data_IF_039077871844
#
_entry.id   IF_039077871844
#
_cell.length_a   1.000
_cell.length_b   1.000
_cell.length_c   1.000
_cell.angle_alpha   90.00
_cell.angle_beta   90.00
_cell.angle_gamma   90.00
#
_symmetry.space_group_name_H-M   'P 1'
#
loop_
_entity.id
_entity.type
_entity.pdbx_description
1 polymer ?
2 non-polymer ?
3 non-polymer ?
4 non-polymer ?
5 water ?
#
# COMPACT_ATOMS: atom_id res chain seq x y z
N UNK A 4 15.56 20.18 -17.62
CA UNK A 4 15.03 20.11 -16.25
C UNK A 4 15.74 19.05 -15.40
N UNK A 5 16.43 18.11 -16.06
CA UNK A 5 17.14 17.03 -15.38
C UNK A 5 16.26 15.93 -14.79
N UNK A 6 14.98 15.95 -15.14
CA UNK A 6 14.02 14.96 -14.68
C UNK A 6 13.82 13.88 -15.73
N UNK A 7 13.69 12.63 -15.32
CA UNK A 7 13.46 11.56 -16.29
C UNK A 7 12.08 11.66 -16.94
N UNK A 8 12.06 11.63 -18.26
CA UNK A 8 10.82 11.57 -19.01
C UNK A 8 10.72 10.24 -19.71
N UNK A 9 9.53 9.91 -20.20
CA UNK A 9 9.30 8.64 -20.89
C UNK A 9 10.22 8.55 -22.08
N UNK A 10 10.61 9.70 -22.61
CA UNK A 10 11.53 9.71 -23.73
C UNK A 10 12.95 9.36 -23.26
N UNK A 11 13.36 9.92 -22.12
CA UNK A 11 14.66 9.60 -21.53
C UNK A 11 14.80 8.10 -21.29
N UNK A 12 13.74 7.51 -20.77
CA UNK A 12 13.67 6.07 -20.52
C UNK A 12 13.78 5.27 -21.82
N UNK A 13 13.19 5.80 -22.89
CA UNK A 13 13.16 5.11 -24.17
C UNK A 13 14.51 5.23 -24.86
N UNK A 14 15.13 6.41 -24.74
CA UNK A 14 16.40 6.70 -25.39
C UNK A 14 17.59 6.10 -24.65
N UNK A 15 17.58 6.23 -23.33
CA UNK A 15 18.73 5.85 -22.52
C UNK A 15 18.80 4.34 -22.25
N UNK A 16 17.67 3.64 -22.35
CA UNK A 16 17.64 2.21 -21.99
C UNK A 16 17.11 1.27 -23.05
N UNK A 17 16.18 1.74 -23.86
CA UNK A 17 15.40 0.85 -24.68
C UNK A 17 15.91 0.73 -26.11
N UNK A 18 16.59 1.77 -26.58
CA UNK A 18 17.09 1.82 -27.96
C UNK A 18 17.76 0.52 -28.45
N UNK A 19 18.72 -0.03 -27.68
CA UNK A 19 19.48 -1.13 -28.29
C UNK A 19 18.75 -2.47 -28.40
N UNK A 20 17.45 -2.54 -28.13
CA UNK A 20 16.78 -3.84 -28.16
C UNK A 20 15.45 -3.79 -28.90
N UNK A 21 15.33 -2.86 -29.85
CA UNK A 21 14.15 -2.79 -30.71
C UNK A 21 14.27 -3.75 -31.89
N UNK A 22 15.14 -4.74 -31.73
CA UNK A 22 15.35 -5.78 -32.74
C UNK A 22 14.41 -6.97 -32.49
N UNK A 23 14.21 -7.34 -31.23
CA UNK A 23 13.39 -8.50 -30.95
C UNK A 23 12.27 -8.22 -29.95
N UNK A 24 11.18 -8.97 -30.07
CA UNK A 24 10.11 -8.95 -29.09
C UNK A 24 10.62 -9.55 -27.78
N UNK A 25 11.42 -10.61 -27.89
CA UNK A 25 11.81 -11.39 -26.73
C UNK A 25 13.24 -11.15 -26.24
N UNK A 26 13.35 -10.55 -25.05
CA UNK A 26 14.61 -10.23 -24.41
C UNK A 26 15.28 -11.43 -23.74
N UNK A 27 16.61 -11.46 -23.77
CA UNK A 27 17.38 -12.36 -22.92
C UNK A 27 17.35 -11.91 -21.45
N UNK A 28 17.64 -12.83 -20.54
CA UNK A 28 17.72 -12.48 -19.11
C UNK A 28 18.72 -11.37 -18.85
N UNK A 29 19.86 -11.46 -19.53
CA UNK A 29 20.88 -10.43 -19.47
C UNK A 29 20.43 -9.07 -20.01
N UNK A 30 19.70 -9.08 -21.12
CA UNK A 30 19.19 -7.82 -21.70
C UNK A 30 18.22 -7.11 -20.77
N UNK A 31 17.29 -7.85 -20.21
CA UNK A 31 16.37 -7.28 -19.25
C UNK A 31 17.19 -6.63 -18.15
N UNK A 32 18.23 -7.32 -17.69
CA UNK A 32 19.10 -6.77 -16.65
C UNK A 32 19.68 -5.44 -17.06
N UNK A 33 20.34 -5.39 -18.21
CA UNK A 33 20.90 -4.13 -18.69
C UNK A 33 19.84 -3.02 -18.71
N UNK A 34 18.69 -3.31 -19.30
CA UNK A 34 17.57 -2.38 -19.30
C UNK A 34 17.25 -1.91 -17.89
N UNK A 35 17.17 -2.87 -16.97
CA UNK A 35 16.84 -2.54 -15.58
C UNK A 35 17.81 -1.52 -14.98
N UNK A 36 19.11 -1.83 -14.97
CA UNK A 36 20.08 -0.93 -14.32
C UNK A 36 20.19 0.38 -15.06
N UNK A 37 19.73 0.39 -16.30
CA UNK A 37 19.74 1.64 -17.04
C UNK A 37 18.65 2.59 -16.57
N UNK A 38 17.45 2.05 -16.32
CA UNK A 38 16.37 2.85 -15.74
C UNK A 38 16.72 3.34 -14.34
N UNK A 39 17.15 2.41 -13.48
CA UNK A 39 17.55 2.76 -12.12
C UNK A 39 18.73 3.72 -12.10
N UNK A 40 19.62 3.62 -13.09
CA UNK A 40 20.66 4.61 -13.25
C UNK A 40 20.04 5.97 -13.46
N UNK A 41 18.93 6.00 -14.18
CA UNK A 41 18.25 7.25 -14.50
C UNK A 41 17.49 7.83 -13.30
N UNK A 42 16.98 6.97 -12.44
CA UNK A 42 16.12 7.45 -11.37
C UNK A 42 16.76 7.47 -9.99
N UNK A 43 18.02 7.07 -9.88
CA UNK A 43 18.64 6.94 -8.56
C UNK A 43 19.02 8.27 -7.92
N UNK A 44 19.38 9.27 -8.73
CA UNK A 44 19.77 10.55 -8.17
C UNK A 44 18.89 11.67 -8.68
N UNK A 45 17.98 11.33 -9.57
CA UNK A 45 17.06 12.30 -10.14
C UNK A 45 15.66 11.75 -10.04
N UNK A 46 14.68 12.54 -10.43
CA UNK A 46 13.30 12.19 -10.18
C UNK A 46 12.50 12.09 -11.48
N UNK A 47 11.35 11.42 -11.40
CA UNK A 47 10.41 11.42 -12.50
C UNK A 47 9.85 12.79 -12.77
N UNK A 48 9.72 13.12 -14.06
CA UNK A 48 9.14 14.38 -14.46
C UNK A 48 7.67 14.45 -13.97
N UNK A 49 6.96 13.34 -14.01
CA UNK A 49 5.53 13.35 -13.78
C UNK A 49 4.90 11.97 -13.57
N UNK A 50 3.62 11.95 -13.30
CA UNK A 50 2.93 10.71 -12.95
C UNK A 50 2.86 9.73 -14.10
N UNK A 51 2.87 10.27 -15.32
CA UNK A 51 2.79 9.48 -16.54
C UNK A 51 4.06 8.64 -16.72
N UNK A 52 5.18 9.21 -16.33
CA UNK A 52 6.45 8.52 -16.42
C UNK A 52 6.54 7.44 -15.35
N UNK A 53 6.23 7.80 -14.10
CA UNK A 53 6.21 6.82 -13.01
C UNK A 53 5.29 5.66 -13.35
N UNK A 54 4.12 5.97 -13.93
CA UNK A 54 3.15 4.98 -14.33
C UNK A 54 3.65 4.14 -15.48
N UNK A 55 4.23 4.81 -16.48
CA UNK A 55 4.77 4.11 -17.63
C UNK A 55 5.82 3.10 -17.18
N UNK A 56 6.61 3.55 -16.22
CA UNK A 56 7.75 2.82 -15.69
C UNK A 56 7.39 1.45 -15.13
N UNK A 57 6.19 1.33 -14.57
CA UNK A 57 5.71 0.06 -14.03
C UNK A 57 5.88 -1.19 -14.88
N UNK A 58 5.83 -1.06 -16.21
CA UNK A 58 6.07 -2.18 -17.13
C UNK A 58 7.35 -2.92 -16.84
N UNK A 59 8.34 -2.18 -16.34
CA UNK A 59 9.72 -2.61 -16.31
C UNK A 59 10.18 -3.10 -14.97
N UNK A 60 9.33 -2.93 -13.95
CA UNK A 60 9.71 -3.20 -12.56
C UNK A 60 8.91 -4.31 -11.91
N UNK A 61 9.57 -4.98 -10.97
CA UNK A 61 8.92 -5.89 -10.06
C UNK A 61 8.96 -5.21 -8.69
N UNK A 62 8.09 -5.64 -7.75
CA UNK A 62 8.15 -5.10 -6.39
C UNK A 62 9.55 -5.10 -5.80
N UNK A 63 10.32 -6.13 -6.10
CA UNK A 63 11.67 -6.26 -5.56
C UNK A 63 12.60 -5.24 -6.18
N UNK A 64 12.53 -5.09 -7.49
CA UNK A 64 13.38 -4.12 -8.16
C UNK A 64 13.05 -2.70 -7.69
N UNK A 65 11.79 -2.45 -7.41
CA UNK A 65 11.40 -1.14 -6.93
C UNK A 65 12.01 -0.92 -5.55
N UNK A 66 11.99 -1.97 -4.72
CA UNK A 66 12.64 -1.92 -3.41
C UNK A 66 14.10 -1.48 -3.54
N UNK A 67 14.84 -2.16 -4.42
CA UNK A 67 16.22 -1.81 -4.72
C UNK A 67 16.37 -0.34 -5.13
N UNK A 68 15.45 0.15 -5.95
CA UNK A 68 15.46 1.54 -6.37
C UNK A 68 15.31 2.50 -5.18
N UNK A 69 14.40 2.17 -4.27
CA UNK A 69 14.14 2.97 -3.08
C UNK A 69 15.37 3.02 -2.21
N UNK A 70 16.05 1.88 -2.08
CA UNK A 70 17.30 1.80 -1.34
C UNK A 70 18.40 2.61 -2.00
N UNK A 71 18.51 2.54 -3.31
CA UNK A 71 19.60 3.29 -3.93
C UNK A 71 19.31 4.78 -3.97
N UNK A 72 18.03 5.19 -4.01
CA UNK A 72 17.69 6.61 -3.83
C UNK A 72 18.12 7.11 -2.45
N UNK A 73 17.71 6.37 -1.43
CA UNK A 73 18.05 6.68 -0.05
C UNK A 73 19.56 6.83 0.17
N UNK A 74 20.31 5.95 -0.48
CA UNK A 74 21.77 5.98 -0.49
C UNK A 74 22.31 7.28 -1.08
N UNK A 75 21.66 7.73 -2.15
CA UNK A 75 21.95 9.02 -2.73
C UNK A 75 21.19 10.13 -2.02
N UNK A 76 20.78 9.87 -0.77
CA UNK A 76 20.11 10.86 0.05
C UNK A 76 18.84 11.43 -0.59
N UNK A 77 17.99 10.58 -1.15
CA UNK A 77 16.74 11.04 -1.76
C UNK A 77 15.53 10.28 -1.23
N UNK A 78 14.39 10.96 -1.12
CA UNK A 78 13.12 10.32 -0.78
C UNK A 78 12.90 9.07 -1.65
N UNK A 79 12.38 8.01 -1.07
CA UNK A 79 12.25 6.76 -1.81
C UNK A 79 11.36 6.85 -3.04
N UNK A 80 10.35 7.70 -2.97
CA UNK A 80 9.35 7.82 -4.04
C UNK A 80 9.96 8.53 -5.24
N UNK A 81 9.87 7.93 -6.44
CA UNK A 81 10.64 8.54 -7.54
C UNK A 81 10.18 9.92 -8.02
N UNK A 82 9.03 10.42 -7.58
CA UNK A 82 8.57 11.74 -8.02
C UNK A 82 9.13 12.83 -7.12
N UNK A 83 9.72 12.45 -5.99
CA UNK A 83 10.14 13.41 -4.97
C UNK A 83 11.63 13.70 -5.01
N UNK A 84 11.98 14.98 -4.98
CA UNK A 84 13.36 15.39 -4.99
C UNK A 84 13.89 15.81 -3.63
N UNK A 85 13.07 15.67 -2.60
CA UNK A 85 13.52 15.92 -1.24
C UNK A 85 14.31 14.73 -0.69
N UNK A 86 14.92 14.90 0.47
CA UNK A 86 15.66 13.83 1.08
C UNK A 86 14.77 13.19 2.16
N UNK A 87 15.15 12.00 2.65
CA UNK A 87 14.40 11.41 3.77
C UNK A 87 14.43 12.32 4.99
N UNK A 88 13.49 12.18 5.93
CA UNK A 88 13.47 13.10 7.05
C UNK A 88 14.55 12.75 8.07
N UNK A 89 14.78 11.45 8.28
CA UNK A 89 15.82 11.01 9.20
C UNK A 89 16.87 10.16 8.48
N UNK A 90 18.14 10.39 8.74
CA UNK A 90 19.18 9.57 8.11
C UNK A 90 19.30 8.25 8.82
N UNK A 91 19.79 7.24 8.10
CA UNK A 91 20.10 5.96 8.67
C UNK A 91 21.35 5.38 8.07
N UNK A 92 22.06 4.61 8.90
CA UNK A 92 23.29 3.94 8.55
C UNK A 92 22.95 2.52 8.06
N UNK A 93 23.24 2.21 6.79
CA UNK A 93 22.89 0.88 6.28
C UNK A 93 23.62 -0.26 6.97
N UNK A 94 24.74 0.02 7.63
CA UNK A 94 25.47 -1.03 8.35
C UNK A 94 25.17 -1.02 9.84
N UNK A 95 24.27 -0.14 10.28
CA UNK A 95 23.95 -0.05 11.70
C UNK A 95 22.83 -0.98 12.11
N UNK A 96 23.10 -1.87 13.05
CA UNK A 96 22.10 -2.78 13.55
C UNK A 96 21.15 -2.06 14.51
N UNK A 97 21.63 -1.00 15.16
CA UNK A 97 20.74 -0.16 15.96
C UNK A 97 19.66 0.42 15.08
N UNK A 98 20.09 1.00 13.95
CA UNK A 98 19.17 1.62 13.01
C UNK A 98 18.21 0.58 12.45
N UNK A 99 18.73 -0.62 12.18
CA UNK A 99 17.90 -1.69 11.69
C UNK A 99 16.91 -2.12 12.77
N UNK A 100 17.40 -2.23 14.00
CA UNK A 100 16.57 -2.58 15.16
C UNK A 100 15.44 -1.59 15.39
N UNK A 101 15.72 -0.28 15.24
CA UNK A 101 14.74 0.77 15.51
C UNK A 101 13.50 0.66 14.64
N UNK A 102 13.72 0.36 13.37
CA UNK A 102 12.61 0.23 12.44
C UNK A 102 11.54 -0.79 12.90
N UNK A 103 11.92 -1.77 13.73
CA UNK A 103 11.04 -2.89 14.06
C UNK A 103 10.70 -2.97 15.54
N UNK A 104 11.65 -2.52 16.36
CA UNK A 104 11.48 -2.46 17.80
C UNK A 104 10.48 -1.39 18.18
N UNK A 105 10.71 -0.19 17.67
CA UNK A 105 9.85 0.93 17.96
C UNK A 105 8.49 0.61 17.38
N UNK A 106 7.45 0.75 18.19
CA UNK A 106 6.11 0.36 17.75
C UNK A 106 5.28 1.58 17.34
N UNK A 107 4.93 1.63 16.06
CA UNK A 107 4.21 2.76 15.47
C UNK A 107 5.00 4.07 15.61
N UNK A 108 6.31 4.00 15.44
CA UNK A 108 7.14 5.20 15.44
C UNK A 108 7.33 5.67 14.00
N UNK A 109 7.45 7.00 13.81
CA UNK A 109 7.69 7.55 12.48
C UNK A 109 9.05 7.14 11.91
N UNK A 110 10.01 6.75 12.74
CA UNK A 110 11.34 6.47 12.24
C UNK A 110 11.30 5.53 11.07
N UNK A 111 10.47 4.49 11.20
CA UNK A 111 10.44 3.40 10.24
C UNK A 111 10.27 3.94 8.82
N UNK A 112 9.38 4.91 8.61
CA UNK A 112 9.23 5.48 7.26
C UNK A 112 10.02 6.77 7.04
N UNK A 113 10.10 7.61 8.05
CA UNK A 113 10.77 8.89 7.89
C UNK A 113 12.27 8.70 7.59
N UNK A 114 12.78 7.50 7.85
CA UNK A 114 14.15 7.16 7.44
C UNK A 114 14.27 6.75 5.96
N UNK A 115 13.15 6.50 5.28
CA UNK A 115 13.15 6.17 3.85
C UNK A 115 12.49 7.22 2.95
N UNK A 116 11.66 8.08 3.54
CA UNK A 116 10.87 9.05 2.77
C UNK A 116 10.82 10.39 3.46
N UNK A 117 10.42 11.42 2.72
CA UNK A 117 10.36 12.77 3.25
C UNK A 117 9.17 12.91 4.18
N UNK A 118 8.22 11.98 4.08
CA UNK A 118 6.96 12.06 4.81
C UNK A 118 6.20 10.75 4.76
N UNK A 119 5.19 10.63 5.62
CA UNK A 119 4.38 9.43 5.57
C UNK A 119 3.63 9.43 4.28
N UNK A 120 3.22 10.61 3.82
CA UNK A 120 2.47 10.70 2.58
C UNK A 120 3.22 10.02 1.42
N UNK A 121 4.49 10.37 1.23
CA UNK A 121 5.27 9.72 0.18
C UNK A 121 5.61 8.25 0.46
N UNK A 122 5.74 7.86 1.74
CA UNK A 122 5.81 6.44 2.08
C UNK A 122 4.62 5.68 1.51
N UNK A 123 3.43 6.23 1.70
CA UNK A 123 2.18 5.64 1.21
C UNK A 123 2.10 5.58 -0.30
N UNK A 124 2.40 6.69 -0.96
CA UNK A 124 2.46 6.72 -2.40
C UNK A 124 3.42 5.66 -2.94
N UNK A 125 4.59 5.55 -2.32
CA UNK A 125 5.60 4.61 -2.78
C UNK A 125 5.14 3.17 -2.60
N UNK A 126 4.42 2.90 -1.53
CA UNK A 126 4.04 1.53 -1.22
C UNK A 126 2.79 1.11 -1.99
N UNK A 127 1.85 2.05 -2.12
CA UNK A 127 0.66 1.90 -2.94
C UNK A 127 1.04 1.53 -4.38
N UNK A 128 2.05 2.23 -4.89
CA UNK A 128 2.62 1.94 -6.21
C UNK A 128 3.22 0.55 -6.27
N UNK A 129 4.11 0.26 -5.33
CA UNK A 129 4.90 -0.97 -5.35
C UNK A 129 4.11 -2.29 -5.34
N UNK A 130 3.05 -2.35 -4.55
CA UNK A 130 2.31 -3.59 -4.38
C UNK A 130 1.47 -3.93 -5.60
N UNK A 131 1.39 -3.00 -6.54
CA UNK A 131 0.66 -3.25 -7.78
C UNK A 131 1.58 -3.77 -8.88
N UNK A 132 2.87 -3.86 -8.58
CA UNK A 132 3.84 -4.21 -9.61
C UNK A 132 3.88 -5.71 -9.76
N UNK A 133 4.06 -6.18 -10.98
CA UNK A 133 4.07 -7.60 -11.23
C UNK A 133 5.34 -8.26 -10.74
N UNK A 134 5.22 -9.48 -10.22
CA UNK A 134 6.39 -10.30 -9.88
C UNK A 134 7.01 -11.00 -11.09
N UNK A 135 6.39 -10.86 -12.24
CA UNK A 135 6.90 -11.47 -13.44
C UNK A 135 8.18 -10.75 -13.84
N UNK A 136 9.24 -11.50 -14.13
CA UNK A 136 10.51 -10.88 -14.51
C UNK A 136 10.39 -10.14 -15.84
N UNK A 137 11.17 -9.09 -15.96
CA UNK A 137 11.06 -8.20 -17.11
C UNK A 137 11.25 -8.92 -18.44
N UNK A 138 12.24 -9.80 -18.51
CA UNK A 138 12.54 -10.50 -19.76
C UNK A 138 11.36 -11.37 -20.19
N UNK A 139 10.58 -11.84 -19.22
CA UNK A 139 9.35 -12.59 -19.48
C UNK A 139 8.21 -11.72 -20.03
N UNK A 140 8.32 -10.40 -19.89
CA UNK A 140 7.29 -9.49 -20.39
C UNK A 140 7.56 -9.13 -21.83
N UNK A 141 7.43 -10.13 -22.71
CA UNK A 141 7.74 -9.96 -24.12
C UNK A 141 7.12 -8.72 -24.74
N UNK A 142 7.95 -7.92 -25.40
CA UNK A 142 7.46 -6.78 -26.13
C UNK A 142 7.26 -5.48 -25.36
N UNK A 143 7.21 -5.51 -24.03
CA UNK A 143 6.91 -4.27 -23.27
C UNK A 143 7.96 -3.18 -23.43
N UNK A 144 9.03 -3.46 -24.16
CA UNK A 144 10.11 -2.51 -24.32
C UNK A 144 10.12 -1.89 -25.71
N UNK A 145 9.22 -2.38 -26.56
CA UNK A 145 9.16 -1.97 -27.96
C UNK A 145 8.41 -0.66 -28.15
N UNK A 146 9.06 0.27 -28.85
CA UNK A 146 8.53 1.60 -29.13
C UNK A 146 7.22 1.54 -29.88
N UNK A 147 7.23 0.91 -31.04
CA UNK A 147 6.02 0.67 -31.80
C UNK A 147 5.56 -0.73 -31.45
N UNK A 148 4.93 -0.84 -30.28
CA UNK A 148 4.54 -2.12 -29.71
C UNK A 148 3.23 -2.59 -30.36
N UNK A 149 3.29 -3.73 -31.08
CA UNK A 149 2.08 -4.34 -31.65
C UNK A 149 1.03 -4.68 -30.57
N UNK A 150 1.43 -4.68 -29.31
CA UNK A 150 0.54 -5.01 -28.22
C UNK A 150 0.54 -3.88 -27.21
N UNK A 151 0.88 -2.68 -27.68
CA UNK A 151 0.97 -1.51 -26.80
C UNK A 151 -0.25 -1.37 -25.92
N UNK A 152 -1.42 -1.40 -26.56
CA UNK A 152 -2.68 -1.28 -25.86
C UNK A 152 -2.81 -2.37 -24.79
N UNK A 153 -2.36 -3.58 -25.12
CA UNK A 153 -2.46 -4.70 -24.18
C UNK A 153 -1.53 -4.50 -22.98
N UNK A 154 -0.29 -4.09 -23.24
CA UNK A 154 0.68 -3.87 -22.17
C UNK A 154 0.27 -2.68 -21.29
N UNK A 155 -0.33 -1.67 -21.92
CA UNK A 155 -0.89 -0.54 -21.21
C UNK A 155 -1.90 -0.94 -20.14
N UNK A 156 -2.56 -2.06 -20.37
CA UNK A 156 -3.60 -2.55 -19.46
C UNK A 156 -3.02 -3.58 -18.49
N UNK A 157 -2.18 -4.46 -19.01
CA UNK A 157 -1.59 -5.51 -18.18
C UNK A 157 -0.63 -4.97 -17.12
N UNK A 158 -0.11 -3.76 -17.34
CA UNK A 158 0.85 -3.18 -16.43
C UNK A 158 0.41 -1.79 -16.02
N UNK A 159 -0.90 -1.56 -16.12
CA UNK A 159 -1.54 -0.41 -15.51
C UNK A 159 -1.16 -0.31 -14.04
N UNK A 160 -0.80 0.90 -13.64
CA UNK A 160 -0.53 1.24 -12.26
C UNK A 160 -1.36 2.46 -11.95
N UNK A 161 -2.08 2.43 -10.83
CA UNK A 161 -2.84 3.58 -10.35
C UNK A 161 -2.07 4.25 -9.22
N UNK A 162 -1.82 5.55 -9.32
CA UNK A 162 -1.07 6.21 -8.25
C UNK A 162 -2.00 6.54 -7.10
N UNK A 163 -1.44 6.58 -5.89
CA UNK A 163 -2.26 6.84 -4.71
C UNK A 163 -2.90 8.19 -4.88
N UNK A 164 -2.12 9.15 -5.37
CA UNK A 164 -2.62 10.51 -5.46
C UNK A 164 -3.65 10.66 -6.58
N UNK A 165 -3.80 9.64 -7.43
CA UNK A 165 -4.90 9.62 -8.39
C UNK A 165 -6.20 9.28 -7.69
N UNK A 166 -6.14 8.42 -6.67
CA UNK A 166 -7.35 8.08 -5.94
C UNK A 166 -7.78 9.23 -5.02
N UNK A 167 -6.84 9.82 -4.33
CA UNK A 167 -7.13 10.99 -3.51
C UNK A 167 -7.87 12.08 -4.27
N UNK A 168 -7.30 12.47 -5.42
CA UNK A 168 -7.92 13.44 -6.33
C UNK A 168 -9.36 13.09 -6.68
N UNK A 169 -9.56 11.87 -7.16
CA UNK A 169 -10.85 11.39 -7.67
C UNK A 169 -12.01 11.54 -6.71
N UNK A 170 -11.75 11.68 -5.42
CA UNK A 170 -12.85 11.73 -4.48
C UNK A 170 -13.26 13.13 -4.01
N UNK A 171 -12.40 14.14 -4.22
CA UNK A 171 -12.65 15.51 -3.74
C UNK A 171 -14.07 16.00 -4.05
N UNK A 172 -14.64 16.75 -3.10
CA UNK A 172 -15.98 17.30 -3.20
C UNK A 172 -16.02 18.57 -4.04
N UNK A 173 -17.22 19.03 -4.34
CA UNK A 173 -17.38 20.26 -5.08
C UNK A 173 -16.87 21.45 -4.27
N UNK A 174 -17.10 21.39 -2.96
CA UNK A 174 -16.64 22.47 -2.09
C UNK A 174 -15.12 22.49 -2.08
N UNK A 175 -14.52 21.30 -2.06
CA UNK A 175 -13.06 21.14 -2.18
C UNK A 175 -12.57 21.68 -3.52
N UNK A 176 -13.11 21.14 -4.61
CA UNK A 176 -12.85 21.61 -5.97
C UNK A 176 -12.91 23.12 -6.10
N UNK A 177 -13.98 23.72 -5.60
CA UNK A 177 -14.24 25.14 -5.84
C UNK A 177 -13.14 26.03 -5.23
N UNK A 178 -12.61 25.62 -4.08
CA UNK A 178 -11.58 26.38 -3.39
C UNK A 178 -10.43 26.77 -4.32
N UNK A 179 -9.96 25.79 -5.11
CA UNK A 179 -8.82 25.96 -6.00
C UNK A 179 -8.99 27.03 -7.07
N UNK A 180 -10.21 27.21 -7.57
CA UNK A 180 -10.45 28.26 -8.56
C UNK A 180 -10.47 29.66 -7.90
N UNK A 181 -11.44 29.87 -7.01
CA UNK A 181 -11.63 31.11 -6.25
C UNK A 181 -11.98 32.32 -7.12
N UNK B 4 -24.87 -15.84 9.19
CA UNK B 4 -23.95 -16.07 8.09
C UNK B 4 -22.61 -16.64 8.59
N UNK B 5 -22.29 -16.38 9.86
CA UNK B 5 -20.97 -16.70 10.37
C UNK B 5 -19.99 -15.56 10.11
N UNK B 6 -20.24 -14.84 9.02
CA UNK B 6 -19.40 -13.73 8.57
C UNK B 6 -20.02 -12.39 8.97
N UNK B 7 -19.19 -11.39 9.23
CA UNK B 7 -19.68 -10.11 9.73
C UNK B 7 -20.19 -9.20 8.60
N UNK B 8 -21.37 -8.62 8.80
CA UNK B 8 -21.91 -7.68 7.83
C UNK B 8 -21.87 -6.30 8.44
N UNK B 9 -22.24 -5.30 7.65
CA UNK B 9 -22.17 -3.92 8.12
C UNK B 9 -23.00 -3.77 9.36
N UNK B 10 -24.18 -4.36 9.39
CA UNK B 10 -24.97 -4.14 10.58
C UNK B 10 -24.54 -5.06 11.71
N UNK B 11 -23.87 -6.17 11.38
CA UNK B 11 -23.22 -6.95 12.43
C UNK B 11 -22.19 -6.08 13.15
N UNK B 12 -21.51 -5.22 12.38
CA UNK B 12 -20.58 -4.25 12.96
C UNK B 12 -21.33 -3.22 13.81
N UNK B 13 -22.47 -2.75 13.31
CA UNK B 13 -23.28 -1.76 13.99
C UNK B 13 -23.88 -2.31 15.29
N UNK B 14 -24.49 -3.50 15.22
CA UNK B 14 -25.03 -4.15 16.40
C UNK B 14 -23.97 -4.32 17.47
N UNK B 15 -22.86 -4.94 17.10
CA UNK B 15 -21.84 -5.29 18.07
C UNK B 15 -21.08 -4.08 18.67
N UNK B 16 -20.92 -3.00 17.92
CA UNK B 16 -19.96 -1.99 18.35
C UNK B 16 -20.56 -0.63 18.69
N UNK B 17 -21.64 -0.23 18.02
CA UNK B 17 -22.00 1.18 17.96
C UNK B 17 -23.28 1.56 18.72
N UNK B 18 -24.06 0.55 19.09
CA UNK B 18 -25.33 0.77 19.77
C UNK B 18 -25.24 1.74 20.99
N UNK B 19 -24.22 1.60 21.84
CA UNK B 19 -24.22 2.51 23.00
C UNK B 19 -23.83 3.97 22.74
N UNK B 20 -23.40 4.30 21.54
CA UNK B 20 -22.78 5.62 21.35
C UNK B 20 -23.56 6.52 20.44
N UNK B 21 -24.79 6.11 20.12
CA UNK B 21 -25.64 6.87 19.23
C UNK B 21 -26.11 8.17 19.88
N UNK B 22 -26.00 8.23 21.21
CA UNK B 22 -26.44 9.37 21.99
C UNK B 22 -25.79 10.69 21.55
N UNK B 23 -24.51 10.66 21.18
CA UNK B 23 -23.81 11.89 20.81
C UNK B 23 -22.85 11.73 19.66
N UNK B 24 -22.59 12.85 18.99
CA UNK B 24 -21.95 12.80 17.70
C UNK B 24 -20.43 12.82 17.92
N UNK B 25 -20.02 13.23 19.11
CA UNK B 25 -18.61 13.25 19.46
C UNK B 25 -18.25 12.16 20.48
N UNK B 26 -17.41 11.22 20.09
CA UNK B 26 -16.91 10.18 20.99
C UNK B 26 -15.78 10.70 21.89
N UNK B 27 -15.62 10.05 23.05
CA UNK B 27 -14.43 10.21 23.87
C UNK B 27 -13.41 9.14 23.54
N UNK B 28 -12.14 9.41 23.87
CA UNK B 28 -11.07 8.42 23.74
C UNK B 28 -11.45 7.06 24.30
N UNK B 29 -11.99 7.04 25.51
CA UNK B 29 -12.43 5.78 26.09
C UNK B 29 -13.47 5.09 25.22
N UNK B 30 -14.48 5.84 24.79
CA UNK B 30 -15.55 5.22 23.99
C UNK B 30 -14.98 4.60 22.72
N UNK B 31 -14.09 5.33 22.03
CA UNK B 31 -13.44 4.83 20.83
C UNK B 31 -12.68 3.51 21.04
N UNK B 32 -11.85 3.42 22.10
CA UNK B 32 -11.18 2.14 22.46
C UNK B 32 -12.15 0.98 22.51
N UNK B 33 -13.29 1.21 23.14
CA UNK B 33 -14.30 0.20 23.33
C UNK B 33 -14.88 -0.23 22.01
N UNK B 34 -14.97 0.70 21.06
CA UNK B 34 -15.48 0.39 19.73
C UNK B 34 -14.45 -0.42 18.98
N UNK B 35 -13.20 0.03 19.09
CA UNK B 35 -12.02 -0.66 18.56
C UNK B 35 -11.97 -2.09 19.04
N UNK B 36 -11.99 -2.22 20.36
CA UNK B 36 -11.96 -3.50 21.05
C UNK B 36 -13.03 -4.44 20.55
N UNK B 37 -14.21 -3.91 20.33
CA UNK B 37 -15.37 -4.71 19.96
C UNK B 37 -15.35 -5.05 18.48
N UNK B 38 -14.74 -4.20 17.64
CA UNK B 38 -14.62 -4.54 16.22
C UNK B 38 -13.56 -5.61 16.00
N UNK B 39 -12.44 -5.51 16.72
CA UNK B 39 -11.42 -6.55 16.68
C UNK B 39 -12.05 -7.84 17.17
N UNK B 40 -12.87 -7.73 18.22
CA UNK B 40 -13.60 -8.86 18.75
C UNK B 40 -14.42 -9.57 17.68
N UNK B 41 -15.14 -8.79 16.89
CA UNK B 41 -16.03 -9.29 15.85
C UNK B 41 -15.30 -9.95 14.69
N UNK B 42 -14.18 -9.35 14.28
CA UNK B 42 -13.49 -9.71 13.03
C UNK B 42 -12.24 -10.57 13.17
N UNK B 43 -11.81 -10.84 14.40
CA UNK B 43 -10.58 -11.60 14.56
C UNK B 43 -10.80 -13.09 14.33
N UNK B 44 -12.05 -13.55 14.42
CA UNK B 44 -12.31 -14.94 14.10
C UNK B 44 -13.50 -15.12 13.15
N UNK B 45 -13.82 -14.06 12.41
CA UNK B 45 -14.80 -14.17 11.34
C UNK B 45 -14.51 -13.20 10.21
N UNK B 46 -14.46 -13.73 8.99
CA UNK B 46 -14.23 -12.94 7.78
C UNK B 46 -15.41 -11.99 7.48
N UNK B 47 -15.10 -10.84 6.91
CA UNK B 47 -16.12 -9.93 6.40
C UNK B 47 -16.99 -10.62 5.38
N UNK B 48 -18.26 -10.25 5.37
CA UNK B 48 -19.23 -10.83 4.46
C UNK B 48 -18.86 -10.51 3.00
N UNK B 49 -18.44 -9.28 2.74
CA UNK B 49 -18.18 -8.85 1.37
C UNK B 49 -17.28 -7.60 1.27
N UNK B 50 -17.02 -7.15 0.06
CA UNK B 50 -16.21 -5.95 -0.16
C UNK B 50 -16.87 -4.73 0.46
N UNK B 51 -18.18 -4.69 0.37
CA UNK B 51 -18.93 -3.56 0.87
C UNK B 51 -18.70 -3.40 2.38
N UNK B 52 -18.53 -4.51 3.08
CA UNK B 52 -18.32 -4.45 4.52
C UNK B 52 -16.89 -4.04 4.84
N UNK B 53 -15.92 -4.73 4.26
CA UNK B 53 -14.51 -4.35 4.44
C UNK B 53 -14.30 -2.85 4.13
N UNK B 54 -14.97 -2.36 3.09
CA UNK B 54 -14.85 -0.95 2.72
C UNK B 54 -15.48 0.02 3.73
N UNK B 55 -16.68 -0.32 4.21
CA UNK B 55 -17.37 0.51 5.21
C UNK B 55 -16.53 0.67 6.48
N UNK B 56 -15.78 -0.38 6.79
CA UNK B 56 -14.99 -0.46 8.01
C UNK B 56 -13.86 0.56 8.08
N UNK B 57 -13.35 0.97 6.92
CA UNK B 57 -12.31 1.99 6.85
C UNK B 57 -12.51 3.18 7.77
N UNK B 58 -13.76 3.65 7.88
CA UNK B 58 -14.15 4.74 8.80
C UNK B 58 -13.59 4.64 10.19
N UNK B 59 -13.37 3.40 10.63
CA UNK B 59 -13.07 3.11 12.02
C UNK B 59 -11.61 2.81 12.28
N UNK B 60 -10.87 2.50 11.21
CA UNK B 60 -9.50 2.05 11.34
C UNK B 60 -8.46 3.11 10.95
N UNK B 61 -7.43 3.24 11.77
CA UNK B 61 -6.19 3.85 11.35
C UNK B 61 -5.34 2.69 10.86
N UNK B 62 -4.20 2.97 10.19
CA UNK B 62 -3.33 1.85 9.81
C UNK B 62 -2.92 0.99 11.00
N UNK B 63 -2.59 1.62 12.12
CA UNK B 63 -2.07 0.86 13.25
C UNK B 63 -3.17 0.04 13.92
N UNK B 64 -4.40 0.57 13.94
CA UNK B 64 -5.54 -0.23 14.41
C UNK B 64 -5.73 -1.42 13.50
N UNK B 65 -5.57 -1.21 12.19
CA UNK B 65 -5.73 -2.29 11.22
C UNK B 65 -4.70 -3.38 11.45
N UNK B 66 -3.46 -2.97 11.73
CA UNK B 66 -2.39 -3.93 11.98
C UNK B 66 -2.78 -4.77 13.20
N UNK B 67 -3.29 -4.10 14.23
CA UNK B 67 -3.79 -4.78 15.42
C UNK B 67 -4.81 -5.84 15.04
N UNK B 68 -5.71 -5.50 14.13
CA UNK B 68 -6.69 -6.45 13.65
C UNK B 68 -6.03 -7.61 12.92
N UNK B 69 -5.04 -7.32 12.07
CA UNK B 69 -4.32 -8.39 11.36
C UNK B 69 -3.65 -9.33 12.37
N UNK B 70 -3.00 -8.75 13.39
CA UNK B 70 -2.28 -9.52 14.37
C UNK B 70 -3.22 -10.50 15.06
N UNK B 71 -4.34 -10.00 15.56
CA UNK B 71 -5.30 -10.85 16.25
C UNK B 71 -5.98 -11.89 15.35
N UNK B 72 -6.06 -11.61 14.05
CA UNK B 72 -6.56 -12.60 13.11
C UNK B 72 -5.53 -13.72 12.96
N UNK B 73 -4.27 -13.33 12.79
CA UNK B 73 -3.17 -14.28 12.81
C UNK B 73 -3.20 -15.09 14.10
N UNK B 74 -3.47 -14.42 15.21
CA UNK B 74 -3.58 -15.09 16.49
C UNK B 74 -4.56 -16.26 16.36
N UNK B 75 -5.76 -16.03 15.83
CA UNK B 75 -6.68 -17.16 15.73
C UNK B 75 -6.50 -17.86 14.40
N UNK B 76 -5.25 -17.92 13.95
CA UNK B 76 -4.87 -18.74 12.80
C UNK B 76 -5.67 -18.38 11.56
N UNK B 77 -5.90 -17.08 11.33
CA UNK B 77 -6.63 -16.63 10.14
C UNK B 77 -5.76 -15.76 9.27
N UNK B 78 -6.07 -15.70 7.98
CA UNK B 78 -5.30 -14.85 7.08
C UNK B 78 -5.46 -13.36 7.48
N UNK B 79 -4.40 -12.57 7.34
CA UNK B 79 -4.45 -11.17 7.72
C UNK B 79 -5.58 -10.37 7.09
N UNK B 80 -5.78 -10.50 5.78
CA UNK B 80 -6.87 -9.81 5.06
C UNK B 80 -8.23 -10.25 5.61
N UNK B 81 -9.06 -9.30 6.10
CA UNK B 81 -10.32 -9.64 6.78
C UNK B 81 -11.42 -10.22 5.88
N UNK B 82 -11.24 -10.22 4.57
CA UNK B 82 -12.19 -10.89 3.68
C UNK B 82 -11.89 -12.37 3.60
N UNK B 83 -10.68 -12.74 3.98
CA UNK B 83 -10.24 -14.13 3.80
C UNK B 83 -10.70 -15.07 4.92
N UNK B 84 -11.22 -16.22 4.53
CA UNK B 84 -11.60 -17.23 5.50
C UNK B 84 -10.53 -18.30 5.61
N UNK B 85 -9.45 -18.14 4.88
CA UNK B 85 -8.37 -19.10 4.94
C UNK B 85 -7.47 -18.83 6.14
N UNK B 86 -6.47 -19.70 6.32
CA UNK B 86 -5.43 -19.48 7.30
C UNK B 86 -4.12 -19.15 6.58
N UNK B 87 -3.13 -18.65 7.33
CA UNK B 87 -1.83 -18.51 6.66
C UNK B 87 -1.35 -19.84 6.11
N UNK B 88 -0.45 -19.78 5.14
CA UNK B 88 0.14 -20.96 4.55
C UNK B 88 0.90 -21.73 5.62
N UNK B 89 1.62 -20.99 6.45
CA UNK B 89 2.35 -21.58 7.56
C UNK B 89 1.73 -21.16 8.90
N UNK B 90 1.34 -22.13 9.70
CA UNK B 90 0.89 -21.82 11.05
C UNK B 90 2.12 -21.80 11.91
N UNK B 91 2.18 -20.83 12.79
CA UNK B 91 3.32 -20.63 13.67
C UNK B 91 2.84 -20.52 15.12
N UNK B 92 3.66 -20.94 16.08
CA UNK B 92 3.38 -20.68 17.49
C UNK B 92 3.48 -19.18 17.75
N UNK B 93 2.36 -18.56 18.18
CA UNK B 93 2.30 -17.10 18.35
C UNK B 93 3.45 -16.56 19.19
N UNK B 94 3.88 -17.38 20.15
CA UNK B 94 4.91 -16.99 21.11
C UNK B 94 6.26 -17.69 20.89
N UNK B 95 6.55 -18.09 19.65
CA UNK B 95 7.85 -18.68 19.40
C UNK B 95 8.87 -17.57 19.13
N UNK B 96 8.39 -16.35 18.90
CA UNK B 96 9.28 -15.23 18.65
C UNK B 96 8.64 -13.88 18.91
N UNK B 97 9.49 -12.87 19.16
CA UNK B 97 9.12 -11.46 19.29
C UNK B 97 8.22 -10.86 18.26
N UNK B 98 7.61 -9.74 18.63
CA UNK B 98 6.95 -8.91 17.66
C UNK B 98 8.06 -8.27 16.83
N UNK B 99 9.13 -7.90 17.52
CA UNK B 99 10.31 -7.33 16.87
C UNK B 99 10.89 -8.31 15.86
N UNK B 100 11.07 -9.56 16.28
CA UNK B 100 11.57 -10.57 15.37
C UNK B 100 10.58 -10.82 14.21
N UNK B 101 9.28 -10.81 14.51
CA UNK B 101 8.31 -11.06 13.48
C UNK B 101 8.29 -9.94 12.45
N UNK B 102 8.23 -8.69 12.90
CA UNK B 102 8.19 -7.54 11.99
C UNK B 102 9.45 -7.51 11.13
N UNK B 103 10.59 -7.76 11.77
CA UNK B 103 11.86 -7.90 11.06
C UNK B 103 11.78 -8.99 9.97
N UNK B 104 11.23 -10.14 10.30
CA UNK B 104 11.19 -11.24 9.34
C UNK B 104 10.27 -10.94 8.17
N UNK B 105 9.13 -10.31 8.46
CA UNK B 105 8.16 -9.97 7.43
C UNK B 105 8.81 -9.20 6.29
N UNK B 106 9.73 -8.33 6.66
CA UNK B 106 10.44 -7.49 5.71
C UNK B 106 11.69 -8.15 5.13
N UNK B 107 12.43 -8.85 5.96
CA UNK B 107 13.75 -9.28 5.54
C UNK B 107 13.84 -10.72 5.05
N UNK B 108 12.78 -11.49 5.31
CA UNK B 108 12.69 -12.89 4.88
C UNK B 108 11.60 -13.05 3.83
N UNK B 109 12.00 -13.47 2.64
CA UNK B 109 11.17 -13.56 1.42
C UNK B 109 9.89 -14.41 1.57
N UNK B 110 9.81 -15.29 2.57
CA UNK B 110 8.66 -16.19 2.69
C UNK B 110 7.93 -16.03 4.03
N UNK B 111 8.28 -14.99 4.78
CA UNK B 111 7.76 -14.89 6.13
C UNK B 111 6.30 -14.46 6.11
N UNK B 112 5.90 -13.77 5.05
CA UNK B 112 4.52 -13.32 4.93
C UNK B 112 3.54 -14.50 4.90
N UNK B 113 4.04 -15.68 4.54
CA UNK B 113 3.13 -16.83 4.46
C UNK B 113 2.67 -17.29 5.85
N UNK B 114 3.26 -16.71 6.89
CA UNK B 114 2.82 -16.97 8.27
C UNK B 114 1.74 -15.96 8.65
N UNK B 115 1.48 -14.99 7.78
CA UNK B 115 0.54 -13.93 8.05
C UNK B 115 -0.61 -13.91 7.09
N UNK B 116 -0.40 -14.46 5.90
CA UNK B 116 -1.41 -14.43 4.86
C UNK B 116 -1.37 -15.76 4.12
N UNK B 117 -2.37 -16.04 3.32
CA UNK B 117 -2.43 -17.32 2.65
C UNK B 117 -1.70 -17.27 1.31
N UNK B 118 -1.36 -16.06 0.89
CA UNK B 118 -0.73 -15.88 -0.40
C UNK B 118 -0.17 -14.49 -0.50
N UNK B 119 0.76 -14.29 -1.43
CA UNK B 119 1.31 -12.97 -1.68
C UNK B 119 0.18 -12.02 -2.07
N UNK B 120 -0.79 -12.56 -2.79
CA UNK B 120 -1.92 -11.75 -3.26
C UNK B 120 -2.62 -11.07 -2.12
N UNK B 121 -2.99 -11.84 -1.12
CA UNK B 121 -3.68 -11.24 0.01
C UNK B 121 -2.76 -10.41 0.88
N UNK B 122 -1.46 -10.72 0.85
CA UNK B 122 -0.47 -9.86 1.45
C UNK B 122 -0.57 -8.46 0.84
N UNK B 123 -0.65 -8.43 -0.49
CA UNK B 123 -0.73 -7.18 -1.23
C UNK B 123 -2.06 -6.47 -0.99
N UNK B 124 -3.16 -7.22 -1.10
CA UNK B 124 -4.50 -6.71 -0.81
C UNK B 124 -4.52 -6.02 0.55
N UNK B 125 -3.98 -6.69 1.55
CA UNK B 125 -3.93 -6.18 2.91
C UNK B 125 -3.13 -4.86 2.99
N UNK B 126 -1.98 -4.80 2.32
CA UNK B 126 -1.12 -3.60 2.39
C UNK B 126 -1.78 -2.43 1.72
N UNK B 127 -2.22 -2.69 0.50
CA UNK B 127 -2.99 -1.76 -0.31
C UNK B 127 -4.12 -1.13 0.52
N UNK B 128 -4.89 -1.97 1.22
CA UNK B 128 -5.98 -1.50 2.09
C UNK B 128 -5.44 -0.60 3.16
N UNK B 129 -4.40 -1.06 3.85
CA UNK B 129 -3.81 -0.29 4.95
C UNK B 129 -3.33 1.13 4.59
N UNK B 130 -2.69 1.36 3.44
CA UNK B 130 -2.14 2.70 3.11
C UNK B 130 -3.21 3.76 2.84
N UNK B 131 -4.45 3.33 2.60
CA UNK B 131 -5.51 4.27 2.30
C UNK B 131 -6.23 4.72 3.56
N UNK B 132 -5.85 4.16 4.71
CA UNK B 132 -6.52 4.44 5.99
C UNK B 132 -6.00 5.71 6.60
N UNK B 133 -6.90 6.53 7.13
CA UNK B 133 -6.51 7.83 7.67
C UNK B 133 -5.75 7.66 8.97
N UNK B 134 -4.82 8.56 9.24
CA UNK B 134 -4.06 8.45 10.49
C UNK B 134 -4.79 9.21 11.63
N UNK B 135 -5.88 9.86 11.27
CA UNK B 135 -6.77 10.48 12.25
C UNK B 135 -7.35 9.49 13.27
N UNK B 136 -7.25 9.82 14.55
CA UNK B 136 -7.74 8.95 15.62
C UNK B 136 -9.23 8.82 15.54
N UNK B 137 -9.71 7.60 15.75
CA UNK B 137 -11.14 7.32 15.67
C UNK B 137 -11.99 8.36 16.39
N UNK B 138 -11.63 8.69 17.63
CA UNK B 138 -12.44 9.56 18.46
C UNK B 138 -12.52 10.96 17.87
N UNK B 139 -11.53 11.31 17.08
CA UNK B 139 -11.53 12.58 16.37
C UNK B 139 -12.36 12.55 15.06
N UNK B 140 -13.07 11.46 14.81
CA UNK B 140 -13.83 11.32 13.57
C UNK B 140 -15.31 11.54 13.84
N UNK B 141 -15.62 12.73 14.35
CA UNK B 141 -16.95 13.12 14.82
C UNK B 141 -18.09 12.71 13.90
N UNK B 142 -18.90 11.74 14.33
CA UNK B 142 -20.06 11.31 13.58
C UNK B 142 -20.04 9.94 12.92
N UNK B 143 -18.85 9.40 12.69
CA UNK B 143 -18.72 8.22 11.82
C UNK B 143 -19.42 7.00 12.38
N UNK B 144 -19.64 6.98 13.69
CA UNK B 144 -20.28 5.84 14.34
C UNK B 144 -21.81 5.87 14.24
N UNK B 145 -22.35 6.99 13.73
CA UNK B 145 -23.79 7.24 13.77
C UNK B 145 -24.58 6.51 12.67
N UNK B 146 -25.48 5.64 13.11
CA UNK B 146 -26.48 5.02 12.25
C UNK B 146 -27.11 6.00 11.26
N UNK B 147 -27.52 7.15 11.76
CA UNK B 147 -28.06 8.19 10.90
C UNK B 147 -27.08 9.35 10.88
N UNK B 148 -26.26 9.40 9.85
CA UNK B 148 -25.15 10.35 9.84
C UNK B 148 -25.44 11.56 8.95
N UNK B 149 -25.67 12.73 9.59
CA UNK B 149 -25.90 13.97 8.85
C UNK B 149 -24.80 14.25 7.83
N UNK B 150 -23.60 13.76 8.11
CA UNK B 150 -22.45 13.96 7.22
C UNK B 150 -22.02 12.72 6.42
N UNK B 151 -22.90 11.72 6.34
CA UNK B 151 -22.65 10.46 5.62
C UNK B 151 -21.94 10.61 4.25
N UNK B 152 -22.59 11.32 3.32
CA UNK B 152 -22.05 11.54 1.98
C UNK B 152 -20.61 12.04 2.03
N UNK B 153 -20.31 12.88 3.03
CA UNK B 153 -18.96 13.38 3.29
C UNK B 153 -18.02 12.29 3.82
N UNK B 154 -18.55 11.37 4.63
CA UNK B 154 -17.73 10.35 5.29
C UNK B 154 -17.46 9.17 4.36
N UNK B 155 -18.39 8.91 3.44
CA UNK B 155 -18.19 7.90 2.40
C UNK B 155 -17.01 8.25 1.48
N UNK B 156 -16.65 9.53 1.47
CA UNK B 156 -15.62 10.01 0.59
C UNK B 156 -14.34 10.27 1.39
N UNK B 157 -14.48 10.93 2.53
CA UNK B 157 -13.36 11.15 3.44
C UNK B 157 -12.63 9.87 3.89
N UNK B 158 -13.32 8.74 3.81
CA UNK B 158 -12.78 7.49 4.31
C UNK B 158 -13.04 6.39 3.31
N UNK B 159 -13.22 6.77 2.04
CA UNK B 159 -13.35 5.82 0.95
C UNK B 159 -12.13 4.93 0.89
N UNK B 160 -12.32 3.66 0.61
CA UNK B 160 -11.20 2.75 0.36
C UNK B 160 -11.45 1.94 -0.90
N UNK B 161 -10.47 1.93 -1.79
CA UNK B 161 -10.55 1.11 -2.99
C UNK B 161 -9.85 -0.21 -2.74
N UNK B 162 -10.58 -1.32 -2.77
CA UNK B 162 -9.93 -2.59 -2.53
C UNK B 162 -9.10 -2.97 -3.75
N UNK B 163 -8.01 -3.71 -3.50
CA UNK B 163 -7.07 -4.16 -4.53
C UNK B 163 -7.74 -4.98 -5.61
N UNK B 164 -8.69 -5.82 -5.22
CA UNK B 164 -9.37 -6.64 -6.20
C UNK B 164 -10.35 -5.79 -7.01
N UNK B 165 -10.75 -4.64 -6.48
CA UNK B 165 -11.50 -3.69 -7.28
C UNK B 165 -10.61 -3.17 -8.42
N UNK B 166 -9.39 -2.76 -8.10
CA UNK B 166 -8.51 -2.21 -9.10
C UNK B 166 -8.20 -3.21 -10.21
N UNK B 167 -8.03 -4.47 -9.85
CA UNK B 167 -7.70 -5.51 -10.83
C UNK B 167 -8.89 -5.85 -11.72
N UNK B 168 -10.10 -5.70 -11.19
CA UNK B 168 -11.29 -5.90 -12.00
C UNK B 168 -11.42 -4.84 -13.09
N UNK B 169 -11.06 -3.61 -12.73
CA UNK B 169 -11.17 -2.49 -13.66
C UNK B 169 -10.14 -2.60 -14.75
N UNK B 170 -9.25 -3.59 -14.70
CA UNK B 170 -8.26 -3.74 -15.76
C UNK B 170 -8.24 -5.15 -16.34
N UNK B 171 -8.42 -6.17 -15.49
CA UNK B 171 -8.51 -7.54 -15.95
C UNK B 171 -9.96 -7.85 -16.29
#
# INVERSE_FOLDING_TARGET
GPGSGMATIEDIKETALIPFQKHRQLSMHEAEVITLEIIGLLCDSECKDEKTLKYLGRFLTPDMYQDLVDERNLNKRCGYPLCGKSPERIRDPFSMNDTTKKFLLENNPYAYLSHYCSKFHFRCSQFYQVQLSDEALFARTGVHLFEDPEQDKHDIDFKVTLFEELLREKASEEDIKSLISGL
GPGSGMATIEDIKETALIPFQKHRQLSMHEAEVITLEIIGLLCDSECKDEKTLKYLGRFLTPDMYQDLVDERNLNKRCGYPLCGKSPERIRDPFSMNDTTKKFLLENNPYAYLSHYCSKFHFRCSQFYQVQLSDEALFARTGVHLFEDPEQDKHDIDFKVTLFEELLREKASEEDIKSLISGL
#
